data_IF_735254545528
#
_entry.id   IF_735254545528
#
_cell.length_a   1.000
_cell.length_b   1.000
_cell.length_c   1.000
_cell.angle_alpha   90.00
_cell.angle_beta   90.00
_cell.angle_gamma   90.00
#
_symmetry.space_group_name_H-M   'P 1'
#
loop_
_entity.id
_entity.type
_entity.pdbx_description
1 polymer ?
#
# COMPACT_ATOMS: atom_id res chain seq x y z
N UNK A 1 -22.51 -30.20 -2.94
CA UNK A 1 -21.17 -29.68 -3.47
C UNK A 1 -21.33 -28.42 -2.96
N UNK A 2 -20.16 -28.55 -2.01
CA UNK A 2 -19.85 -27.02 -1.27
C UNK A 2 -18.82 -25.86 -1.95
N UNK A 3 -19.21 -24.92 -3.09
CA UNK A 3 -18.29 -24.56 -3.71
C UNK A 3 -17.41 -23.66 -2.75
N UNK A 4 -16.55 -24.38 -3.14
CA UNK A 4 -14.29 -23.80 -2.46
C UNK A 4 -14.75 -22.36 -3.34
N UNK A 5 -15.31 -21.31 -2.35
CA UNK A 5 -15.05 -20.26 -2.76
C UNK A 5 -13.26 -20.04 -2.80
N UNK A 6 -12.93 -20.30 -3.90
CA UNK A 6 -11.06 -20.34 -4.20
C UNK A 6 -10.40 -19.22 -3.82
N UNK A 7 -10.35 -18.98 -2.77
CA UNK A 7 -9.75 -17.68 -1.53
C UNK A 7 -8.37 -17.26 -2.84
N UNK A 8 -7.98 -16.23 -3.29
CA UNK A 8 -6.75 -15.37 -3.74
C UNK A 8 -5.65 -16.56 -2.91
N UNK A 9 -4.55 -16.89 -3.50
CA UNK A 9 -3.09 -17.25 -2.59
C UNK A 9 -3.29 -15.70 -1.57
N UNK A 10 -2.79 -16.26 -0.33
CA UNK A 10 -2.17 -14.88 0.08
C UNK A 10 -1.17 -14.40 -0.26
N UNK A 11 0.18 -14.82 -0.70
CA UNK A 11 1.00 -14.77 -1.34
C UNK A 11 0.78 -13.91 -2.78
N UNK A 12 -0.14 -14.24 -3.39
CA UNK A 12 -0.64 -12.93 -4.10
C UNK A 12 -0.91 -11.45 -3.63
N UNK A 13 -2.26 -11.74 -2.62
CA UNK A 13 -2.49 -10.84 -1.80
C UNK A 13 -1.54 -9.84 -1.17
N UNK A 14 -0.79 -10.57 -0.72
CA UNK A 14 0.76 -10.03 -0.12
C UNK A 14 1.23 -8.75 -1.43
N UNK A 15 1.29 -9.35 -2.49
CA UNK A 15 2.24 -8.56 -3.63
C UNK A 15 1.52 -7.61 -4.50
N UNK A 16 0.33 -7.83 -4.29
CA UNK A 16 -0.69 -6.88 -4.53
C UNK A 16 -0.95 -5.61 -3.60
N UNK A 17 -1.05 -6.22 -2.68
CA UNK A 17 -1.22 -5.10 -1.50
C UNK A 17 0.46 -4.24 -2.16
N UNK A 18 1.34 -4.51 -2.00
CA UNK A 18 2.93 -4.11 -1.79
C UNK A 18 3.13 -3.36 -3.38
N UNK A 19 2.40 -4.09 -4.19
CA UNK A 19 2.45 -3.21 -6.00
C UNK A 19 1.43 -1.71 -5.26
N UNK A 20 -0.11 -2.02 -4.79
CA UNK A 20 -0.63 -0.99 -4.59
C UNK A 20 -0.02 0.17 -3.58
N UNK A 21 0.67 -0.10 -2.87
CA UNK A 21 1.48 0.84 -1.80
C UNK A 21 2.59 1.43 -2.99
N UNK A 22 3.38 0.83 -3.73
CA UNK A 22 4.20 1.00 -4.59
C UNK A 22 3.76 2.40 -5.72
N UNK A 23 2.64 2.31 -6.02
CA UNK A 23 2.13 3.13 -7.25
C UNK A 23 1.64 4.20 -6.25
N UNK A 24 1.01 4.17 -5.21
CA UNK A 24 0.34 5.33 -4.46
C UNK A 24 1.84 6.20 -3.93
N UNK A 25 2.95 5.14 -3.70
CA UNK A 25 3.98 6.27 -3.21
C UNK A 25 4.84 6.96 -4.41
N UNK A 26 4.65 6.34 -5.96
CA UNK A 26 5.01 7.47 -6.98
C UNK A 26 3.58 8.09 -7.08
N UNK A 27 2.61 8.45 -7.27
CA UNK A 27 1.62 9.15 -7.46
C UNK A 27 2.20 10.63 -6.08
N UNK A 28 2.15 10.00 -4.43
CA UNK A 28 2.79 10.97 -3.74
C UNK A 28 4.14 11.69 -3.98
N UNK A 29 5.19 10.84 -4.89
CA UNK A 29 6.35 11.53 -4.87
C UNK A 29 5.78 12.83 -6.39
N UNK A 30 5.06 12.31 -6.83
CA UNK A 30 4.69 13.52 -8.07
C UNK A 30 3.58 14.36 -8.14
N UNK A 31 2.98 13.77 -7.30
CA UNK A 31 1.32 14.98 -6.50
C UNK A 31 1.54 16.07 -5.35
N UNK A 32 2.41 15.78 -4.69
CA UNK A 32 2.90 16.63 -3.39
C UNK A 32 3.81 17.84 -3.51
N UNK A 33 4.83 17.33 -4.54
CA UNK A 33 5.56 18.77 -4.76
C UNK A 33 5.10 19.77 -5.76
N UNK A 34 3.59 19.85 -6.37
CA UNK A 34 3.21 20.37 -7.33
C UNK A 34 2.34 21.55 -5.99
N UNK A 35 1.76 21.01 -5.05
CA UNK A 35 1.32 21.66 -3.40
C UNK A 35 1.83 22.59 -2.36
N UNK A 36 3.81 21.63 -2.34
CA UNK A 36 4.62 21.84 -1.36
C UNK A 36 5.56 22.06 -1.66
N UNK A 37 6.52 23.10 -0.96
CA UNK A 37 7.78 22.93 -0.77
C UNK A 37 9.00 21.04 -1.01
N UNK A 38 9.83 21.36 -1.71
CA UNK A 38 10.01 20.36 -2.23
C UNK A 38 11.00 19.67 -0.87
N UNK A 39 11.07 19.83 -0.09
CA UNK A 39 11.81 19.50 1.20
C UNK A 39 10.65 18.65 1.78
N UNK A 40 9.69 19.21 1.94
CA UNK A 40 8.54 19.16 2.57
C UNK A 40 7.94 17.97 2.00
N UNK A 41 7.40 18.36 0.54
CA UNK A 41 6.58 17.08 -0.46
C UNK A 41 7.40 15.95 -0.09
N UNK A 42 8.88 15.48 -0.47
CA UNK A 42 9.17 14.30 0.04
C UNK A 42 9.66 13.74 0.82
N UNK A 43 9.67 14.33 2.51
CA UNK A 43 9.45 14.10 3.80
C UNK A 43 7.89 13.52 4.00
N UNK A 44 7.06 14.12 3.50
CA UNK A 44 5.64 13.76 3.48
C UNK A 44 5.14 12.53 2.52
N UNK A 45 5.80 12.33 1.47
CA UNK A 45 5.54 11.37 1.12
C UNK A 45 6.07 10.01 1.04
N UNK A 46 7.09 10.18 1.71
CA UNK A 46 7.72 9.32 3.12
C UNK A 46 6.80 8.70 3.51
N UNK A 47 5.99 9.72 4.52
CA UNK A 47 5.76 9.52 5.86
C UNK A 47 3.97 9.03 5.22
N UNK A 48 3.50 9.13 4.38
CA UNK A 48 2.09 8.62 3.63
C UNK A 48 2.42 7.68 3.12
N UNK A 49 3.66 7.35 2.47
CA UNK A 49 4.15 5.77 1.89
C UNK A 49 4.10 4.50 3.52
N UNK A 50 4.90 5.32 4.25
CA UNK A 50 4.95 4.22 5.21
C UNK A 50 3.76 3.31 5.91
N UNK A 51 2.68 4.80 5.95
CA UNK A 51 1.23 4.52 6.66
C UNK A 51 0.22 3.83 5.59
N UNK A 52 1.01 4.26 4.55
CA UNK A 52 0.05 3.10 3.62
C UNK A 52 0.42 1.41 3.77
N UNK A 53 1.75 1.54 3.83
CA UNK A 53 1.77 0.01 3.86
C UNK A 53 1.62 -0.61 5.30
N UNK A 54 1.97 0.13 6.28
CA UNK A 54 1.46 -0.52 7.72
C UNK A 54 0.14 -0.56 7.32
N UNK A 55 -1.21 0.10 6.98
CA UNK A 55 -2.24 -0.30 7.02
C UNK A 55 -2.29 -1.50 6.04
N UNK A 56 -1.26 -1.59 4.58
CA UNK A 56 -1.61 -3.01 3.96
C UNK A 56 -1.07 -4.09 4.59
N UNK A 57 -0.12 -4.02 5.63
CA UNK A 57 0.38 -5.19 6.36
C UNK A 57 -0.45 -5.62 7.17
N UNK A 58 -1.32 -4.81 8.05
CA UNK A 58 -2.63 -4.76 9.01
C UNK A 58 -3.72 -5.87 8.23
N UNK A 59 -4.38 -5.18 7.58
CA UNK A 59 -5.12 -6.03 6.63
C UNK A 59 -4.80 -7.48 5.60
N UNK A 60 -3.38 -7.71 5.63
CA UNK A 60 -3.48 -9.26 5.51
C UNK A 60 -2.84 -10.01 6.26
N UNK A 61 -2.01 -9.29 7.90
CA UNK A 61 -1.65 -10.31 8.97
C UNK A 61 -3.19 -10.87 9.66
N UNK A 62 -4.08 -9.95 9.40
CA UNK A 62 -5.82 -10.20 10.01
C UNK A 62 -6.28 -11.28 9.18
N UNK A 63 -5.85 -11.62 8.18
CA UNK A 63 -6.89 -12.69 7.32
C UNK A 63 -5.64 -14.44 7.66
N UNK A 64 -4.33 -13.96 8.30
CA UNK A 64 -4.07 -15.56 8.98
C UNK A 64 -4.35 -15.15 10.19
N UNK A 65 -4.96 -14.87 10.87
CA UNK A 65 -5.65 -15.02 12.57
C UNK A 65 -6.87 -15.73 12.68
#
# INVERSE_FOLDING_TARGET
MQTRTQGMDPRIKDIAAAAVSFVVFIALLLALPAVLDQGIAFLAAIIGFIIVVSVAGYFTIEKFR
#
